data_IF_469264255229
#
_entry.id   IF_469264255229
#
_cell.length_a   1.000
_cell.length_b   1.000
_cell.length_c   1.000
_cell.angle_alpha   90.00
_cell.angle_beta   90.00
_cell.angle_gamma   90.00
#
_symmetry.space_group_name_H-M   'P 1'
#
loop_
_entity.id
_entity.type
_entity.pdbx_description
1 polymer ?
#
# COMPACT_ATOMS: atom_id res chain seq x y z
N UNK A 1 2.17 5.31 8.32
CA UNK A 1 1.94 4.75 7.34
C UNK A 1 0.15 5.02 7.93
N UNK A 2 -0.46 4.22 6.68
CA UNK A 2 -2.23 4.35 6.63
C UNK A 2 -2.64 3.17 6.19
N UNK A 3 -4.38 3.12 5.99
CA UNK A 3 -5.14 2.05 5.73
C UNK A 3 -6.18 2.63 4.86
N UNK A 4 -6.31 2.77 3.71
CA UNK A 4 -7.47 3.54 2.94
C UNK A 4 -8.09 2.30 1.91
N UNK A 5 -9.73 2.95 2.33
CA UNK A 5 -10.78 1.31 1.63
C UNK A 5 -10.66 2.13 0.21
N UNK A 6 -10.80 1.40 -0.96
CA UNK A 6 -10.94 2.02 -2.25
C UNK A 6 -11.91 1.25 -3.02
N UNK A 7 -12.28 1.76 -4.30
CA UNK A 7 -13.60 0.82 -5.22
C UNK A 7 -12.86 -0.44 -5.42
N UNK A 8 -13.24 -2.18 -5.29
CA UNK A 8 -12.73 -2.63 -6.09
C UNK A 8 -11.97 -2.44 -7.40
N UNK A 9 -12.41 -1.62 -8.14
CA UNK A 9 -11.86 -1.46 -9.27
C UNK A 9 -10.67 -0.59 -9.65
N UNK A 10 -10.20 -0.24 -8.21
CA UNK A 10 -8.90 0.88 -8.13
C UNK A 10 -7.85 -0.23 -8.38
N UNK A 11 -6.83 0.79 -8.75
CA UNK A 11 -4.94 -0.20 -8.74
C UNK A 11 -4.45 0.49 -7.44
N UNK A 12 -3.29 -0.12 -7.49
CA UNK A 12 -2.33 0.57 -6.39
C UNK A 12 -1.79 1.61 -6.86
N UNK A 13 -1.61 1.74 -8.59
CA UNK A 13 -1.65 3.13 -9.44
C UNK A 13 -2.38 4.36 -8.70
N UNK A 14 -3.96 4.14 -8.83
CA UNK A 14 -4.64 4.90 -8.64
C UNK A 14 -4.41 5.79 -6.84
N UNK A 15 -3.98 5.30 -5.62
CA UNK A 15 -3.87 5.13 -4.74
C UNK A 15 -2.20 5.82 -4.85
N UNK A 16 -1.24 5.24 -5.15
CA UNK A 16 0.00 6.00 -5.15
C UNK A 16 0.23 7.17 -5.88
N UNK A 17 -1.04 7.51 -6.80
CA UNK A 17 -0.98 8.65 -7.05
C UNK A 17 -1.29 9.78 -5.84
N UNK A 18 -1.80 9.16 -5.04
CA UNK A 18 -1.95 10.23 -3.74
C UNK A 18 -0.68 10.30 -2.87
N UNK A 19 0.12 9.73 -3.14
CA UNK A 19 1.37 8.90 -1.59
C UNK A 19 2.55 9.78 -2.64
N UNK A 20 2.87 10.97 -1.83
CA UNK A 20 4.10 11.30 -2.09
C UNK A 20 5.46 10.71 -3.07
N UNK A 21 5.75 9.89 -1.88
CA UNK A 21 7.12 9.22 -2.05
C UNK A 21 6.94 7.72 -2.63
N UNK A 22 5.83 7.66 -3.18
CA UNK A 22 5.77 6.91 -4.36
C UNK A 22 5.61 7.17 -5.68
N UNK A 23 5.67 8.89 -5.99
CA UNK A 23 5.22 9.49 -7.63
C UNK A 23 6.17 9.20 -8.40
N UNK A 24 7.36 8.58 -8.07
CA UNK A 24 8.39 8.59 -8.36
C UNK A 24 9.01 6.95 -9.54
N UNK A 25 7.78 6.30 -8.67
CA UNK A 25 7.86 4.83 -9.27
C UNK A 25 7.30 4.80 -10.40
N UNK A 26 7.95 3.63 -12.07
CA UNK A 26 7.26 3.49 -12.66
C UNK A 26 6.11 2.92 -12.45
N UNK A 27 4.50 3.65 -12.86
CA UNK A 27 3.54 2.83 -12.82
C UNK A 27 2.94 1.94 -13.44
N UNK A 28 3.51 0.62 -12.76
CA UNK A 28 3.07 -0.31 -13.57
C UNK A 28 1.26 -1.27 -13.08
N UNK A 29 0.54 -1.61 -14.03
CA UNK A 29 -0.69 -1.80 -12.96
C UNK A 29 -1.07 -2.92 -12.59
N UNK A 30 -0.21 -4.11 -12.90
CA UNK A 30 -0.07 -5.26 -13.05
C UNK A 30 0.35 -6.21 -11.50
N UNK A 31 0.59 -5.40 -11.03
CA UNK A 31 0.90 -5.88 -9.30
C UNK A 31 0.19 -5.35 -8.51
N UNK A 32 0.32 -6.07 -7.49
CA UNK A 32 -0.51 -6.22 -6.10
C UNK A 32 0.08 -5.23 -5.11
N UNK A 33 1.65 -4.42 -5.40
CA UNK A 33 2.29 -3.43 -4.88
C UNK A 33 3.06 -2.41 -5.68
N UNK A 34 3.69 -1.42 -5.35
CA UNK A 34 3.92 0.02 -5.93
C UNK A 34 5.30 0.51 -5.14
N UNK A 35 6.42 0.47 -5.18
CA UNK A 35 7.46 0.37 -4.03
C UNK A 35 8.52 1.73 -4.64
N UNK A 36 8.80 2.64 -3.77
CA UNK A 36 10.45 3.43 -4.09
C UNK A 36 10.92 2.58 -2.77
N UNK A 37 11.86 3.66 -2.81
CA UNK A 37 13.09 3.46 -1.42
C UNK A 37 12.64 4.08 -0.25
N UNK A 38 11.79 5.08 -0.68
CA UNK A 38 10.88 6.04 0.50
C UNK A 38 9.63 5.61 0.72
N UNK A 39 9.05 4.72 -0.23
CA UNK A 39 7.58 4.94 -0.64
C UNK A 39 6.97 3.21 -0.89
N UNK A 40 5.89 3.00 -0.09
CA UNK A 40 5.43 1.45 -0.61
C UNK A 40 3.79 1.95 -0.52
N UNK A 41 3.21 1.05 -1.59
CA UNK A 41 1.49 0.93 -1.73
C UNK A 41 1.22 -0.23 -1.85
N UNK A 42 0.35 -0.98 -1.17
CA UNK A 42 0.22 -2.53 -1.16
C UNK A 42 -1.69 -2.88 -0.62
N UNK A 43 -1.68 -3.83 -2.03
CA UNK A 43 -3.19 -4.47 -1.59
C UNK A 43 -2.96 -5.08 -0.36
N UNK A 44 -3.79 -5.28 1.00
CA UNK A 44 -4.64 -5.79 1.15
C UNK A 44 -5.75 -7.23 0.96
N UNK A 45 -5.09 -8.58 1.38
CA UNK A 45 -5.98 -9.68 1.13
C UNK A 45 -6.99 -9.60 2.15
N UNK A 46 -7.98 -8.51 1.99
CA UNK A 46 -9.06 -8.32 2.95
C UNK A 46 -10.90 -8.52 2.89
N UNK A 47 -11.25 -9.46 3.42
CA UNK A 47 -12.88 -9.28 3.02
C UNK A 47 -13.51 -8.66 4.32
N UNK A 48 -13.83 -7.76 4.13
CA UNK A 48 -14.54 -6.68 5.04
C UNK A 48 -16.69 -6.80 4.55
N UNK A 49 -17.44 -7.48 5.18
CA UNK A 49 -18.98 -7.52 4.96
C UNK A 49 -19.05 -6.36 5.20
N UNK A 50 -18.77 -5.18 6.05
CA UNK A 50 -19.44 -4.10 6.05
C UNK A 50 -19.03 -3.34 5.16
N UNK A 51 -18.20 -2.85 4.11
CA UNK A 51 -17.70 -2.19 2.82
C UNK A 51 -17.78 -3.06 1.49
N UNK A 52 -18.66 -3.82 1.37
CA UNK A 52 -18.80 -4.32 0.12
C UNK A 52 -18.36 -3.72 -1.60
N UNK A 53 -17.83 -4.54 -2.22
CA UNK A 53 -17.39 -3.83 -3.39
C UNK A 53 -15.96 -3.13 -3.05
N UNK A 54 -15.15 -2.91 -1.88
CA UNK A 54 -14.30 -2.57 -1.36
C UNK A 54 -12.90 -2.68 -1.25
N UNK A 55 -11.71 -2.55 -1.37
CA UNK A 55 -10.54 -3.26 -1.20
C UNK A 55 -9.52 -2.11 -0.31
N UNK A 56 -8.79 -2.67 0.51
CA UNK A 56 -7.95 -2.29 1.07
C UNK A 56 -6.50 -2.12 0.88
N UNK A 57 -6.27 -0.75 0.82
CA UNK A 57 -4.78 -0.58 0.32
C UNK A 57 -3.93 0.04 1.65
N UNK A 58 -2.52 -0.73 2.12
CA UNK A 58 -2.07 0.03 2.75
C UNK A 58 -0.98 1.11 2.39
N UNK A 59 -0.38 2.34 2.92
CA UNK A 59 0.54 2.73 2.43
C UNK A 59 1.86 2.91 3.44
N UNK A 60 3.19 3.03 3.02
CA UNK A 60 4.12 3.23 4.10
C UNK A 60 4.72 4.79 3.51
N UNK A 61 5.38 5.41 4.18
CA UNK A 61 6.19 6.69 3.52
C UNK A 61 6.74 6.95 4.75
N UNK A 62 8.34 6.79 4.55
CA UNK A 62 9.77 7.90 5.56
C UNK A 62 10.55 9.22 5.01
N UNK A 63 9.74 9.87 5.20
CA UNK A 63 10.41 11.36 5.07
C UNK A 63 11.81 11.71 6.40
N UNK A 64 12.69 11.17 5.36
CA UNK A 64 14.26 11.19 5.76
C UNK A 64 15.05 11.54 3.99
N UNK A 65 16.07 12.83 4.84
CA UNK A 65 16.78 12.91 3.95
C UNK A 65 18.06 11.44 3.64
N UNK A 66 18.57 11.08 2.50
CA UNK A 66 19.65 9.86 2.19
C UNK A 66 19.31 8.77 2.67
N UNK A 67 17.94 8.58 2.55
CA UNK A 67 17.33 7.40 2.52
C UNK A 67 16.43 6.60 1.53
N UNK A 68 17.22 5.74 0.67
CA UNK A 68 16.40 5.18 -0.23
C UNK A 68 16.77 4.04 -0.91
N UNK A 69 16.13 3.06 0.35
CA UNK A 69 16.04 1.69 0.38
C UNK A 69 15.04 0.73 -0.34
N UNK A 70 14.62 0.31 -1.43
CA UNK A 70 13.35 -0.44 -1.78
C UNK A 70 13.67 -1.27 -1.60
N UNK A 71 14.67 -2.54 -0.68
CA UNK A 71 14.20 -3.64 -0.17
C UNK A 71 13.99 -3.45 1.26
N UNK A 72 14.14 -2.45 1.98
CA UNK A 72 13.77 -2.14 3.23
C UNK A 72 12.34 -1.38 3.42
N UNK A 73 12.06 -0.96 2.38
CA UNK A 73 10.86 -0.44 2.14
C UNK A 73 9.68 -1.36 2.01
N UNK A 74 9.82 -2.71 1.05
CA UNK A 74 9.26 -3.51 0.27
C UNK A 74 9.18 -4.51 1.67
N UNK A 75 9.65 -4.85 2.92
CA UNK A 75 9.78 -5.53 3.95
C UNK A 75 9.04 -5.03 4.82
N UNK A 76 9.13 -3.34 5.28
CA UNK A 76 8.26 -2.61 5.82
C UNK A 76 6.56 -2.69 5.55
N UNK A 77 6.24 -2.63 4.25
CA UNK A 77 5.48 -2.62 3.74
C UNK A 77 4.20 -4.01 4.00
N UNK A 78 5.12 -5.00 3.41
CA UNK A 78 4.79 -6.20 3.53
C UNK A 78 4.47 -6.53 4.71
N UNK A 79 5.05 -6.32 5.79
CA UNK A 79 5.09 -6.43 7.21
C UNK A 79 3.83 -6.08 7.38
N UNK A 80 3.86 -4.74 7.25
CA UNK A 80 2.43 -3.99 7.72
C UNK A 80 1.26 -4.34 7.10
N UNK A 81 1.15 -4.87 6.04
CA UNK A 81 0.05 -5.22 5.39
C UNK A 81 -0.69 -6.72 5.97
N UNK A 82 0.18 -7.86 6.41
CA UNK A 82 0.33 -8.80 6.66
C UNK A 82 0.00 -8.28 8.26
N UNK A 83 -0.32 -7.54 9.14
CA UNK A 83 -0.67 -7.08 10.20
C UNK A 83 -1.72 -6.90 9.89
N UNK A 84 -2.11 -6.06 9.11
CA UNK A 84 -3.37 -5.68 8.75
C UNK A 84 -4.73 -7.00 8.29
N UNK A 85 -3.85 -7.41 7.67
CA UNK A 85 -4.52 -8.67 7.23
C UNK A 85 -5.08 -9.18 8.06
N UNK A 86 -3.96 -9.86 9.31
CA UNK A 86 -4.67 -10.26 10.43
C UNK A 86 -5.22 -9.77 11.67
N UNK A 87 -5.71 -8.32 11.71
CA UNK A 87 -6.31 -7.65 12.35
C UNK A 87 -7.73 -7.20 12.80
N UNK A 88 -8.35 -7.19 13.29
CA UNK A 88 -9.96 -6.68 13.42
C UNK A 88 -10.40 -5.91 12.31
N UNK A 89 -9.50 -4.76 11.13
CA UNK A 89 -9.76 -4.17 10.09
C UNK A 89 -10.35 -5.04 9.14
N UNK A 90 -10.27 -6.65 8.99
CA UNK A 90 -10.17 -7.76 8.11
C UNK A 90 -10.84 -8.89 8.31
N UNK A 91 -11.86 -8.58 9.44
CA UNK A 91 -12.83 -9.45 9.96
C UNK A 91 -13.93 -9.18 10.19
#
# INVERSE_FOLDING_TARGET
MSQEWWEEGDTVVDVAKGVPQVKSAELTDDSDSLLTGTGGVQRAHCADSERPGHILFTTAQVYADGVDDSAAMRELITEYTRAVEESTVCR
#
